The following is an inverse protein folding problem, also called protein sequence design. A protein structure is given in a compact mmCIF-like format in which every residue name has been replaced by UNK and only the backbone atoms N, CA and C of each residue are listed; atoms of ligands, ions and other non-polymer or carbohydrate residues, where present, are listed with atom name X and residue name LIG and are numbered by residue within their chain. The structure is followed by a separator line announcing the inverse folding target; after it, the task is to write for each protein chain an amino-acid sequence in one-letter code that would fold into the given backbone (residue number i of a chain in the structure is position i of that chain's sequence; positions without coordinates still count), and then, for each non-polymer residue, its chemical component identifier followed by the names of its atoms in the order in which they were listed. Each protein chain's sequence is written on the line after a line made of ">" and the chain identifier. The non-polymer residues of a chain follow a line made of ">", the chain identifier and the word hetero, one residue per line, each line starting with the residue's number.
data_IF_372382216518
#
_entry.id   IF_372382216518
#
_cell.length_a   1.000
_cell.length_b   1.000
_cell.length_c   1.000
_cell.angle_alpha   90.00
_cell.angle_beta   90.00
_cell.angle_gamma   90.00
#
_symmetry.space_group_name_H-M   'P 1'
#
loop_
_entity.id
_entity.type
_entity.pdbx_description
1 polymer ?
#
# COMPACT_ATOMS: atom_id res chain seq x y z
N UNK A 1 35.50 7.08 -5.13
CA UNK A 1 35.11 7.17 -4.04
C UNK A 1 33.49 7.39 -3.43
N UNK A 2 32.79 8.42 -4.16
CA UNK A 2 31.73 8.70 -3.82
C UNK A 2 30.50 7.52 -4.15
N UNK A 3 30.49 6.54 -5.12
CA UNK A 3 29.78 5.57 -4.86
C UNK A 3 29.53 4.69 -3.85
N UNK A 4 30.84 4.35 -3.27
CA UNK A 4 30.88 3.85 -2.54
C UNK A 4 30.17 4.27 -1.04
N UNK A 5 31.14 5.91 -0.56
CA UNK A 5 30.55 6.50 0.42
C UNK A 5 28.87 7.23 0.84
N UNK A 6 28.74 6.94 -0.66
CA UNK A 6 26.94 7.68 -1.12
C UNK A 6 25.75 6.86 0.05
N UNK A 7 26.49 5.19 0.48
CA UNK A 7 25.02 4.57 1.01
C UNK A 7 25.55 4.91 2.38
N UNK A 8 26.68 5.25 2.76
CA UNK A 8 26.92 5.54 4.55
C UNK A 8 27.06 6.94 4.90
N UNK A 9 26.87 7.90 3.79
CA UNK A 9 26.94 9.45 4.36
C UNK A 9 25.37 10.02 4.44
N UNK A 10 25.11 9.03 5.86
CA UNK A 10 23.35 9.49 6.04
C UNK A 10 24.13 10.84 7.05
N UNK A 11 22.94 11.93 6.76
CA UNK A 11 22.94 13.09 7.80
C UNK A 11 22.03 12.89 9.59
N UNK A 12 21.97 11.42 9.38
CA UNK A 12 21.33 10.46 10.89
C UNK A 12 21.78 9.84 11.03
N UNK A 13 21.81 8.92 12.20
CA UNK A 13 21.83 7.50 12.71
C UNK A 13 20.71 7.15 13.31
N UNK A 14 20.57 5.66 13.41
CA UNK A 14 19.09 5.33 14.10
C UNK A 14 19.87 4.99 15.94
N UNK A 15 18.74 5.35 16.69
CA UNK A 15 18.48 5.05 18.06
C UNK A 15 17.67 4.32 18.55
N UNK A 16 17.76 3.66 19.49
CA UNK A 16 16.91 2.79 20.91
C UNK A 16 16.69 3.88 21.71
N UNK A 17 15.35 4.50 22.04
CA UNK A 17 14.65 4.93 23.18
C UNK A 17 14.28 4.35 23.92
N UNK A 18 14.49 4.03 25.16
CA UNK A 18 13.79 3.04 25.98
C UNK A 18 12.31 3.04 25.97
N UNK A 19 11.86 4.94 25.95
CA UNK A 19 10.72 5.30 26.15
C UNK A 19 10.02 5.47 24.78
N UNK A 20 10.55 5.69 23.65
CA UNK A 20 9.92 5.59 22.57
C UNK A 20 10.42 5.18 21.12
N UNK A 21 10.44 4.15 21.61
CA UNK A 21 11.56 3.19 20.90
C UNK A 21 12.57 3.67 19.57
N UNK A 22 12.86 2.92 18.62
CA UNK A 22 13.53 3.36 17.59
C UNK A 22 13.41 4.71 17.30
N UNK A 23 14.64 5.75 16.70
CA UNK A 23 14.38 6.77 16.46
C UNK A 23 15.41 6.82 15.12
N UNK A 24 15.26 8.77 14.44
CA UNK A 24 16.53 9.12 14.02
C UNK A 24 16.64 10.25 14.93
N UNK A 25 18.49 10.08 15.03
CA UNK A 25 18.56 11.90 15.41
C UNK A 25 20.20 12.05 14.23
N UNK A 26 20.55 13.29 14.34
CA UNK A 26 20.82 13.93 13.11
C UNK A 26 22.22 13.89 13.87
N UNK A 27 23.82 13.65 12.96
CA UNK A 27 24.76 13.08 13.15
C UNK A 27 25.25 14.68 12.68
N UNK A 28 24.81 15.44 12.22
CA UNK A 28 25.45 16.82 11.95
C UNK A 28 24.50 17.93 11.36
N UNK A 29 25.01 19.10 11.58
CA UNK A 29 24.26 20.09 10.91
C UNK A 29 23.30 19.94 9.59
N UNK A 30 21.96 20.07 9.94
CA UNK A 30 21.15 19.53 8.56
C UNK A 30 20.44 21.45 7.86
N UNK A 31 21.09 21.63 7.11
CA UNK A 31 20.86 22.96 6.42
C UNK A 31 19.20 23.05 6.06
N UNK A 32 17.85 24.21 6.23
CA UNK A 32 17.08 23.98 6.23
C UNK A 32 16.95 23.66 4.21
N UNK A 33 15.89 23.17 4.44
CA UNK A 33 15.42 22.34 2.65
C UNK A 33 16.47 20.82 2.46
N UNK A 34 17.51 20.93 2.75
CA UNK A 34 17.74 19.66 2.62
C UNK A 34 17.03 17.99 2.90
N UNK A 35 17.01 17.49 2.28
CA UNK A 35 16.89 16.09 1.94
C UNK A 35 17.29 15.11 2.75
N UNK A 36 16.57 14.50 3.82
CA UNK A 36 17.22 13.53 5.21
C UNK A 36 17.13 12.08 4.53
N UNK A 37 15.71 11.80 4.44
CA UNK A 37 15.22 10.22 3.73
C UNK A 37 14.51 10.88 2.58
N UNK A 38 14.44 9.63 1.42
CA UNK A 38 14.16 9.44 0.11
C UNK A 38 14.00 8.08 0.01
N UNK A 39 12.61 7.90 -0.22
CA UNK A 39 12.48 6.18 -0.23
C UNK A 39 10.87 5.83 -0.65
N UNK A 40 10.98 5.01 -1.26
CA UNK A 40 9.76 4.45 -2.03
C UNK A 40 8.65 4.09 -1.55
N UNK A 41 7.32 4.35 -1.02
CA UNK A 41 6.33 4.02 -0.64
C UNK A 41 6.46 2.37 -0.44
N UNK A 42 6.00 1.10 0.52
CA UNK A 42 6.59 -0.32 0.40
C UNK A 42 5.11 -0.95 0.18
N UNK A 43 3.82 -0.12 0.17
CA UNK A 43 2.42 -0.26 -0.10
C UNK A 43 1.74 1.10 -0.65
N UNK A 44 1.12 1.39 -1.12
CA UNK A 44 0.20 2.70 -1.55
C UNK A 44 -0.72 2.18 -2.76
N UNK A 45 -2.30 2.84 -1.85
CA UNK A 45 -3.39 3.14 -2.66
C UNK A 45 -3.66 4.33 -3.16
N UNK A 46 -4.86 4.01 -3.68
CA UNK A 46 -5.35 5.69 -4.50
C UNK A 46 -6.19 5.95 -3.40
N UNK A 47 -6.66 7.18 -3.25
CA UNK A 47 -7.18 8.13 -2.55
C UNK A 47 -8.42 7.95 -2.57
N UNK A 48 -9.69 8.05 -1.51
CA UNK A 48 -11.33 7.41 -1.79
C UNK A 48 -11.77 8.63 -2.15
N UNK A 49 -11.15 10.25 -2.14
CA UNK A 49 -12.04 11.80 -2.07
C UNK A 49 -11.30 12.26 -3.39
N UNK A 50 -10.40 11.87 -4.40
CA UNK A 50 -9.73 11.85 -5.51
C UNK A 50 -9.60 11.12 -6.61
N UNK A 51 -10.44 11.04 -7.76
CA UNK A 51 -9.87 9.97 -8.68
C UNK A 51 -8.36 9.82 -8.75
N UNK A 52 -7.65 9.02 -8.76
CA UNK A 52 -6.71 9.02 -8.81
C UNK A 52 -6.34 7.37 -9.82
N UNK A 53 -5.06 7.89 -10.36
CA UNK A 53 -4.00 6.20 -11.23
C UNK A 53 -3.66 5.56 -10.33
N UNK A 54 -4.75 4.20 -9.93
CA UNK A 54 -4.21 3.12 -9.55
C UNK A 54 -3.08 2.85 -9.33
N UNK A 55 -2.68 3.10 -10.44
CA UNK A 55 -0.84 2.10 -10.54
C UNK A 55 0.81 3.30 -10.09
N UNK A 56 0.40 4.75 -10.64
CA UNK A 56 1.03 5.73 -9.57
C UNK A 56 0.54 6.92 -8.93
N UNK A 57 -0.57 6.89 -8.52
CA UNK A 57 -1.29 7.58 -7.13
C UNK A 57 -1.29 8.82 -7.78
N UNK A 58 -1.42 9.48 -9.64
CA UNK A 58 -1.22 10.72 -9.44
C UNK A 58 -3.14 11.00 -9.39
N UNK A 59 -3.37 12.42 -9.36
CA UNK A 59 -4.43 12.59 -9.22
C UNK A 59 -5.09 12.74 -10.73
N UNK A 60 -6.17 12.33 -11.16
CA UNK A 60 -6.87 12.28 -12.34
C UNK A 60 -7.96 13.52 -12.35
N UNK A 61 -7.86 14.49 -13.38
CA UNK A 61 -8.85 15.54 -13.69
C UNK A 61 -9.97 14.78 -13.12
N UNK A 62 -10.76 15.91 -12.78
CA UNK A 62 -12.34 15.58 -11.90
C UNK A 62 -13.37 14.95 -13.24
N UNK A 63 -12.78 15.34 -14.48
CA UNK A 63 -13.39 14.70 -15.57
C UNK A 63 -13.87 13.47 -16.07
N UNK A 64 -15.35 13.14 -16.51
CA UNK A 64 -15.20 11.58 -16.71
C UNK A 64 -15.12 11.27 -17.69
N UNK A 65 -13.72 11.64 -18.19
CA UNK A 65 -13.15 11.07 -19.10
C UNK A 65 -12.19 10.89 -18.95
N UNK A 66 -11.31 10.39 -17.62
CA UNK A 66 -10.06 9.88 -17.50
C UNK A 66 -10.02 8.92 -17.99
N UNK A 67 -8.55 8.02 -18.60
CA UNK A 67 -8.01 6.21 -19.33
C UNK A 67 -8.57 5.56 -18.03
N UNK A 68 -9.21 4.49 -18.58
CA UNK A 68 -9.07 3.20 -17.88
C UNK A 68 -8.56 2.14 -18.12
N UNK A 69 -8.31 0.80 -17.55
CA UNK A 69 -7.31 -0.25 -17.39
C UNK A 69 -8.23 -1.49 -18.55
N UNK A 70 -7.75 -1.55 -19.69
CA UNK A 70 -7.83 -2.58 -20.82
C UNK A 70 -8.40 -3.75 -20.47
N UNK A 71 -8.27 -4.14 -19.52
CA UNK A 71 -8.76 -5.52 -18.79
C UNK A 71 -9.15 -5.22 -17.68
N UNK A 72 -9.26 -4.27 -16.06
CA UNK A 72 -10.12 -4.54 -15.29
C UNK A 72 -11.31 -3.07 -14.92
N UNK A 73 -10.76 -2.47 -16.28
CA UNK A 73 -11.32 -1.13 -15.98
C UNK A 73 -11.29 0.16 -15.19
N UNK A 74 -10.53 -0.08 -13.96
CA UNK A 74 -9.80 0.87 -13.43
C UNK A 74 -8.63 1.90 -13.88
N UNK A 75 -8.89 3.40 -12.89
CA UNK A 75 -8.54 4.35 -13.17
C UNK A 75 -7.11 4.47 -13.83
N UNK A 76 -6.62 5.12 -14.30
CA UNK A 76 -5.44 5.11 -14.88
C UNK A 76 -4.89 6.42 -15.57
N UNK A 77 -3.71 7.30 -15.47
CA UNK A 77 -3.40 8.32 -16.35
C UNK A 77 -3.13 8.13 -17.63
N UNK A 78 -2.47 6.22 -18.33
CA UNK A 78 -2.11 6.24 -18.89
C UNK A 78 -2.25 5.00 -19.17
N UNK A 79 -1.93 4.14 -20.60
CA UNK A 79 -1.85 2.93 -21.05
C UNK A 79 -0.88 1.97 -20.78
N UNK A 80 0.64 2.85 -20.21
CA UNK A 80 2.09 2.81 -19.72
C UNK A 80 1.30 1.94 -18.21
N UNK A 81 0.84 2.98 -17.53
CA UNK A 81 0.29 2.56 -16.14
C UNK A 81 -0.57 0.92 -16.02
N UNK A 82 -1.09 0.61 -17.09
CA UNK A 82 -1.64 -0.76 -16.88
C UNK A 82 -0.83 -1.46 -16.75
N UNK A 83 0.49 -1.32 -17.13
CA UNK A 83 1.47 -2.74 -17.68
C UNK A 83 2.74 -2.62 -16.60
N UNK A 84 2.35 -1.69 -15.83
CA UNK A 84 3.19 -1.63 -14.86
C UNK A 84 3.19 -2.70 -13.77
N UNK A 85 4.14 -3.21 -13.07
CA UNK A 85 4.08 -4.89 -12.59
C UNK A 85 3.22 -4.37 -11.03
N UNK A 86 3.22 -3.20 -10.63
CA UNK A 86 2.50 -3.14 -9.42
C UNK A 86 1.19 -3.02 -9.16
N UNK A 87 0.41 -3.29 -10.42
CA UNK A 87 -1.08 -3.03 -10.98
C UNK A 87 -1.34 -4.65 -11.63
N UNK A 88 -0.04 -4.51 -13.01
CA UNK A 88 -1.02 -5.87 -14.11
C UNK A 88 -0.63 -6.78 -13.30
N UNK A 89 0.59 -7.18 -12.67
CA UNK A 89 1.04 -8.40 -12.03
C UNK A 89 0.11 -8.89 -10.93
N UNK A 90 -0.07 -7.83 -9.81
CA UNK A 90 -0.91 -8.08 -8.46
C UNK A 90 -2.22 -7.91 -8.64
N UNK A 91 -2.88 -6.56 -8.56
CA UNK A 91 -4.42 -6.73 -8.41
C UNK A 91 -5.58 -6.62 -9.58
N UNK A 92 -4.46 -6.23 -10.72
CA UNK A 92 -5.33 -6.33 -12.60
C UNK A 92 -6.36 -7.62 -12.27
N UNK A 93 -5.47 -9.09 -12.24
CA UNK A 93 -6.39 -10.36 -12.43
C UNK A 93 -7.29 -10.34 -11.50
N UNK A 94 -7.12 -10.27 -10.48
CA UNK A 94 -8.38 -10.13 -8.69
C UNK A 94 -9.51 -9.21 -9.51
N UNK A 95 -9.35 -7.86 -10.24
CA UNK A 95 -10.11 -7.16 -10.41
C UNK A 95 -10.88 -7.65 -11.80
N UNK A 96 -10.55 -8.66 -12.41
CA UNK A 96 -11.43 -8.96 -13.57
C UNK A 96 -12.00 -10.51 -12.96
N UNK A 97 -12.08 -10.74 -11.73
CA UNK A 97 -12.73 -12.19 -11.98
C UNK A 97 -13.54 -11.93 -10.85
N UNK A 98 -15.14 -12.77 -11.21
CA UNK A 98 -16.15 -13.01 -10.89
C UNK A 98 -16.32 -12.44 -9.30
N UNK A 99 -15.91 -13.38 -8.69
CA UNK A 99 -15.52 -12.96 -7.35
C UNK A 99 -15.27 -11.96 -6.28
N UNK A 100 -14.41 -10.96 -7.76
CA UNK A 100 -14.11 -9.85 -6.96
C UNK A 100 -15.26 -8.75 -7.22
N UNK A 101 -15.90 -9.20 -8.66
CA UNK A 101 -17.00 -8.32 -9.09
C UNK A 101 -18.39 -8.48 -8.29
N UNK A 102 -18.38 -9.53 -7.64
CA UNK A 102 -19.49 -10.28 -6.68
C UNK A 102 -19.27 -9.47 -5.62
N UNK A 103 -17.94 -9.37 -5.05
CA UNK A 103 -17.60 -8.89 -3.67
C UNK A 103 -18.30 -7.16 -3.54
N UNK A 104 -17.18 -6.37 -4.86
CA UNK A 104 -17.75 -5.22 -5.20
C UNK A 104 -19.32 -4.87 -5.00
N UNK A 105 -20.24 -5.73 -5.31
CA UNK A 105 -22.21 -4.90 -5.26
C UNK A 105 -22.36 -5.41 -3.51
N UNK A 106 -21.80 -6.18 -2.86
CA UNK A 106 -21.87 -6.12 -1.25
C UNK A 106 -21.07 -5.00 -0.64
N UNK A 107 -20.46 -4.18 -1.17
CA UNK A 107 -19.62 -3.04 -0.60
C UNK A 107 -20.61 -1.51 -0.73
N UNK A 108 -21.29 -1.14 0.43
CA UNK A 108 -22.27 -0.27 0.18
C UNK A 108 -21.73 0.76 0.44
N UNK A 109 -20.52 1.37 0.79
CA UNK A 109 -19.89 2.18 0.61
C UNK A 109 -18.38 2.12 0.12
N UNK A 110 -18.59 2.67 -0.91
CA UNK A 110 -17.48 2.72 -2.07
C UNK A 110 -15.87 3.62 -1.59
N UNK A 111 -16.12 4.31 -0.45
CA UNK A 111 -15.29 4.87 0.23
C UNK A 111 -14.01 3.69 0.37
N UNK A 112 -14.56 2.87 0.84
CA UNK A 112 -13.50 1.56 1.37
C UNK A 112 -12.86 0.78 0.10
N UNK A 113 -12.84 1.00 -0.95
CA UNK A 113 -12.51 0.29 -2.11
C UNK A 113 -10.21 1.18 -2.52
N UNK A 114 -10.40 2.00 -1.85
CA UNK A 114 -8.48 2.20 -1.43
C UNK A 114 -8.14 1.39 -0.26
N UNK A 115 -8.64 1.39 1.05
CA UNK A 115 -8.42 0.43 1.96
C UNK A 115 -8.14 -1.22 0.87
N UNK A 116 -8.99 -1.65 0.30
CA UNK A 116 -9.38 -2.92 -0.08
C UNK A 116 -8.33 -3.27 -1.36
N UNK A 117 -7.94 -2.09 -1.70
CA UNK A 117 -6.63 -2.18 -2.70
C UNK A 117 -5.06 -2.02 -2.24
N UNK A 118 -5.84 -1.29 -0.58
CA UNK A 118 -4.40 -1.17 0.25
C UNK A 118 -4.04 -3.15 0.58
N UNK A 119 -4.70 -3.05 0.61
CA UNK A 119 -4.47 -4.48 2.18
C UNK A 119 -4.48 -5.77 0.35
N UNK A 120 -4.98 -6.12 -0.07
CA UNK A 120 -4.55 -6.67 -1.87
C UNK A 120 -3.02 -6.39 -2.00
N UNK A 121 -2.29 -5.47 -2.14
CA UNK A 121 -1.26 -5.16 -2.32
C UNK A 121 0.02 -5.63 -1.32
N UNK A 122 -0.67 -5.42 0.27
CA UNK A 122 -0.24 -5.49 1.09
C UNK A 122 -0.10 -7.45 1.16
N UNK A 123 -0.98 -8.17 0.83
CA UNK A 123 -0.88 -9.89 0.34
C UNK A 123 0.09 -10.11 -0.49
N UNK A 124 -0.29 -9.14 -1.64
CA UNK A 124 0.51 -9.28 -2.92
C UNK A 124 2.28 -9.33 -2.56
N UNK A 125 2.38 -8.36 -1.70
CA UNK A 125 3.83 -7.95 -1.11
C UNK A 125 4.09 -9.24 -0.27
N UNK A 126 3.40 -9.54 1.37
CA UNK A 126 3.69 -11.21 1.85
C UNK A 126 3.91 -11.88 0.86
N UNK A 127 3.65 -12.61 -0.44
CA UNK A 127 3.58 -13.70 -1.15
C UNK A 127 4.91 -13.55 -1.87
N UNK A 128 5.30 -12.20 -2.45
CA UNK A 128 5.95 -11.86 -3.25
C UNK A 128 7.97 -11.39 -3.00
N UNK A 129 7.86 -10.68 -1.61
CA UNK A 129 8.47 -10.00 -0.92
C UNK A 129 8.25 -10.32 0.91
N UNK A 130 8.65 -11.79 1.21
CA UNK A 130 8.25 -11.99 2.48
C UNK A 130 8.92 -11.22 3.46
N UNK A 131 10.63 -10.94 2.83
CA UNK A 131 11.28 -10.29 4.02
C UNK A 131 10.99 -8.49 3.86
N UNK A 132 10.47 -8.26 2.75
CA UNK A 132 9.80 -6.73 3.11
C UNK A 132 8.50 -6.44 3.76
N UNK A 133 7.69 -7.54 3.57
CA UNK A 133 6.46 -7.63 4.50
C UNK A 133 6.92 -7.80 5.73
N UNK A 134 7.57 -8.28 6.36
CA UNK A 134 7.87 -8.66 7.62
C UNK A 134 8.54 -7.81 8.15
N UNK A 135 9.62 -6.71 7.49
CA UNK A 135 10.24 -5.53 7.99
C UNK A 135 8.90 -4.43 8.25
N UNK A 136 8.30 -4.38 7.27
CA UNK A 136 6.51 -3.48 7.43
C UNK A 136 5.86 -3.44 8.61
N UNK A 137 5.61 -4.71 9.47
CA UNK A 137 4.89 -5.43 10.40
C UNK A 137 5.47 -5.36 11.81
N UNK A 138 6.71 -5.51 11.45
CA UNK A 138 7.69 -5.07 12.67
C UNK A 138 8.08 -3.73 13.63
N UNK A 139 7.54 -2.67 12.46
CA UNK A 139 7.52 -1.43 12.59
C UNK A 139 6.29 -0.93 13.33
N UNK A 140 5.06 -1.78 13.28
CA UNK A 140 4.12 -1.90 13.90
C UNK A 140 3.27 -2.53 15.16
N UNK A 141 4.47 -3.61 15.55
CA UNK A 141 4.20 -4.47 16.98
C UNK A 141 3.64 -4.26 18.02
N UNK A 142 3.88 -2.93 18.70
CA UNK A 142 3.66 -1.99 19.67
C UNK A 142 2.62 -1.78 19.94
N UNK A 143 1.27 -2.79 19.84
CA UNK A 143 -0.15 -3.15 20.13
C UNK A 143 -0.44 -2.63 21.83
N UNK A 144 0.54 -1.76 22.34
CA UNK A 144 0.21 -1.26 23.85
C UNK A 144 -0.91 -0.21 23.92
N UNK A 145 -0.85 0.43 22.66
CA UNK A 145 -2.57 1.15 22.17
C UNK A 145 -3.30 0.50 22.44
N UNK A 146 -4.33 -0.04 22.80
CA UNK A 146 -5.76 -1.20 22.67
C UNK A 146 -6.23 -0.39 20.84
N UNK A 147 -6.48 -1.47 20.05
CA UNK A 147 -6.81 -0.99 18.76
C UNK A 147 -8.31 -0.86 19.11
N UNK A 148 -8.48 0.66 19.19
CA UNK A 148 -9.86 1.46 19.43
C UNK A 148 -10.49 1.23 18.81
N UNK A 149 -11.80 0.43 19.21
CA UNK A 149 -12.77 0.27 18.12
C UNK A 149 -13.52 1.67 18.07
N UNK A 150 -13.47 1.73 16.19
CA UNK A 150 -13.51 2.58 15.70
C UNK A 150 -13.80 2.03 13.67
N UNK A 151 -14.01 3.13 12.96
CA UNK A 151 -14.24 2.86 11.48
C UNK A 151 -13.48 2.45 10.74
N UNK A 152 -12.40 2.56 11.13
CA UNK A 152 -10.57 1.42 10.68
C UNK A 152 -11.03 -0.37 10.89
N UNK A 153 -11.61 -0.43 11.92
CA UNK A 153 -11.97 -1.86 12.58
C UNK A 153 -13.15 -2.59 11.91
N UNK A 154 -13.82 -1.83 11.87
CA UNK A 154 -15.12 -2.13 11.60
C UNK A 154 -15.01 -2.34 9.36
N UNK A 155 -14.57 -1.51 9.09
CA UNK A 155 -14.30 -1.68 7.93
C UNK A 155 -13.39 -2.77 7.74
N UNK A 156 -12.42 -2.97 8.43
CA UNK A 156 -11.26 -4.34 8.03
C UNK A 156 -12.46 -5.44 7.93
N UNK A 157 -13.27 -5.61 9.32
CA UNK A 157 -14.17 -6.88 9.22
C UNK A 157 -15.13 -7.36 8.46
N UNK A 158 -15.60 -5.87 7.91
CA UNK A 158 -16.35 -5.96 6.30
C UNK A 158 -15.77 -6.71 5.15
N UNK A 159 -14.38 -6.34 5.21
CA UNK A 159 -13.36 -6.62 4.48
C UNK A 159 -13.03 -8.25 4.22
N UNK A 160 -12.81 -8.76 5.45
CA UNK A 160 -12.29 -10.09 5.89
C UNK A 160 -12.93 -11.15 4.76
N UNK A 161 -14.22 -11.42 5.05
CA UNK A 161 -15.13 -12.09 3.80
C UNK A 161 -14.62 -12.38 2.43
N UNK A 162 -14.60 -10.79 2.02
CA UNK A 162 -14.61 -10.29 0.77
C UNK A 162 -12.53 -11.07 0.10
N UNK A 163 -11.97 -10.57 1.02
CA UNK A 163 -10.29 -11.08 0.99
C UNK A 163 -10.53 -12.62 0.98
N UNK A 164 -11.13 -13.18 1.91
CA UNK A 164 -10.88 -15.10 1.73
C UNK A 164 -11.96 -15.49 0.50
N UNK A 165 -12.98 -14.52 0.59
CA UNK A 165 -13.55 -15.25 -1.18
C UNK A 165 -12.48 -14.67 -2.36
N UNK A 166 -11.70 -14.12 -2.25
CA UNK A 166 -10.57 -14.14 -2.96
C UNK A 166 -9.53 -14.93 -2.60
N UNK A 167 -9.53 -16.21 -2.09
CA UNK A 167 -8.31 -16.80 -1.51
C UNK A 167 -7.43 -15.97 -0.80
N UNK A 168 -7.57 -14.56 -0.34
CA UNK A 168 -6.49 -14.15 0.46
C UNK A 168 -6.37 -13.86 1.75
N UNK A 169 -5.90 -14.70 2.58
CA UNK A 169 -6.00 -14.85 3.96
C UNK A 169 -4.95 -13.83 4.61
N UNK A 170 -4.83 -13.11 5.09
CA UNK A 170 -4.24 -11.88 6.05
C UNK A 170 -3.27 -12.53 6.77
N UNK A 171 -3.83 -13.49 7.59
CA UNK A 171 -3.11 -14.61 8.39
C UNK A 171 -2.18 -15.37 8.04
N UNK A 172 -2.63 -16.04 6.65
CA UNK A 172 -1.84 -17.46 5.97
C UNK A 172 -1.88 -17.22 4.54
N UNK A 173 -1.71 -15.83 3.85
CA UNK A 173 -1.52 -15.60 2.75
C UNK A 173 -0.57 -16.55 1.60
N UNK A 174 -1.49 -17.70 0.83
CA UNK A 174 -1.12 -18.31 -0.04
C UNK A 174 -2.05 -18.25 -1.12
N UNK A 175 -2.02 -17.12 -1.90
CA UNK A 175 -2.94 -17.07 -3.49
C UNK A 175 -3.13 -19.01 -3.55
N UNK A 176 -4.17 -19.56 -3.81
CA UNK A 176 -4.32 -20.86 -4.33
C UNK A 176 -4.23 -20.94 -5.10
N UNK A 177 -3.06 -21.14 -6.75
CA UNK A 177 -3.07 -21.19 -7.65
C UNK A 177 -4.20 -21.90 -8.51
#
# INVERSE_FOLDING_TARGET
>A
HWKIHKKDCNCYRIIDEPELGKGFVATREIKAGSIILDELPVVFAPSWDTPSCITCGVTLPRTVKYQRCPKCTWPICSLECAKVEIHAENECKLFTSKSFGFALSFIPNRSILPNFTKLIRACCLKMKRPDVYQQMTEVCSDFSVPVVDGPRQEQLEEMMPHLKALGLDLKHAEIKK
#
